data_IF_020750672939
#
_entry.id   IF_020750672939
#
_cell.length_a   1.000
_cell.length_b   1.000
_cell.length_c   1.000
_cell.angle_alpha   90.00
_cell.angle_beta   90.00
_cell.angle_gamma   90.00
#
_symmetry.space_group_name_H-M   'P 1'
#
loop_
_entity.id
_entity.type
_entity.pdbx_description
1 polymer ?
#
# COMPACT_ATOMS: atom_id res chain seq x y z
N UNK A 1 15.26 8.06 -28.59
CA UNK A 1 14.36 9.35 -28.53
C UNK A 1 14.40 9.36 -26.88
N UNK A 2 14.72 10.80 -26.55
CA UNK A 2 15.38 11.80 -25.00
C UNK A 2 13.44 11.60 -24.89
N UNK A 3 13.54 11.10 -23.54
CA UNK A 3 12.26 11.21 -22.77
C UNK A 3 11.71 12.36 -22.36
N UNK A 4 10.68 13.14 -22.95
CA UNK A 4 9.61 14.05 -22.70
C UNK A 4 9.12 14.31 -21.04
N UNK A 5 9.27 13.13 -20.64
CA UNK A 5 8.93 12.82 -18.99
C UNK A 5 10.22 13.36 -18.06
N UNK A 6 9.89 13.90 -16.93
CA UNK A 6 10.87 13.94 -15.90
C UNK A 6 10.29 13.88 -14.55
N UNK A 7 11.02 12.67 -13.79
CA UNK A 7 11.28 12.64 -12.10
C UNK A 7 11.91 13.10 -11.40
N UNK A 8 11.56 14.20 -10.55
CA UNK A 8 12.37 14.98 -9.80
C UNK A 8 12.44 14.67 -8.44
N UNK A 9 13.46 13.89 -7.98
CA UNK A 9 13.28 13.26 -6.64
C UNK A 9 13.98 14.38 -5.15
N UNK A 10 13.27 14.74 -4.49
CA UNK A 10 13.99 15.71 -3.81
C UNK A 10 14.54 15.21 -2.24
N UNK A 11 15.93 15.25 -2.11
CA UNK A 11 16.47 14.33 -1.12
C UNK A 11 17.63 15.75 -0.69
N UNK A 12 17.08 16.08 0.43
CA UNK A 12 18.54 16.68 1.37
C UNK A 12 19.14 15.67 2.07
N UNK A 13 20.39 16.53 2.42
CA UNK A 13 21.51 15.85 3.78
C UNK A 13 20.44 15.94 5.01
N UNK A 14 19.82 16.67 5.28
CA UNK A 14 18.62 16.51 6.61
C UNK A 14 18.99 18.28 6.80
N UNK A 15 18.10 18.12 7.92
CA UNK A 15 17.75 18.93 8.96
C UNK A 15 18.12 19.15 10.45
N UNK A 16 18.15 19.95 11.31
CA UNK A 16 18.07 20.25 12.76
C UNK A 16 16.56 19.68 13.21
N UNK A 17 15.33 19.69 12.51
CA UNK A 17 14.43 19.65 12.93
C UNK A 17 13.69 18.40 11.90
N UNK A 18 14.74 17.55 11.62
CA UNK A 18 14.25 16.05 11.19
C UNK A 18 15.08 15.15 11.91
N UNK A 19 14.75 13.88 11.30
CA UNK A 19 15.81 12.43 10.96
C UNK A 19 16.86 12.67 10.85
N UNK A 20 18.57 12.70 11.61
CA UNK A 20 19.44 12.63 11.15
C UNK A 20 19.67 11.78 10.20
N UNK A 21 20.43 12.20 8.56
CA UNK A 21 20.61 11.63 7.79
C UNK A 21 19.37 10.89 7.00
N UNK A 22 18.20 10.92 7.38
CA UNK A 22 16.76 10.50 7.31
C UNK A 22 17.05 9.82 5.90
N UNK A 23 17.40 10.10 4.65
CA UNK A 23 17.17 9.95 3.62
C UNK A 23 18.41 8.64 3.46
N UNK A 24 19.17 8.35 4.05
CA UNK A 24 20.62 7.39 4.11
C UNK A 24 20.31 6.08 5.32
N UNK A 25 18.92 6.95 6.03
CA UNK A 25 18.93 5.91 7.31
C UNK A 25 18.40 4.54 6.50
N UNK A 26 18.93 3.46 6.70
CA UNK A 26 18.64 1.57 6.70
C UNK A 26 16.90 1.48 7.38
N UNK A 27 16.33 1.30 6.14
CA UNK A 27 15.03 0.13 6.74
C UNK A 27 15.17 -1.35 5.34
N UNK A 28 15.45 -1.80 6.75
CA UNK A 28 15.98 -3.36 6.35
C UNK A 28 17.58 -2.90 6.11
N UNK A 29 18.02 -3.06 4.93
CA UNK A 29 19.34 -2.84 4.12
C UNK A 29 19.66 -2.15 3.38
N UNK A 30 18.52 -1.56 2.73
CA UNK A 30 18.28 -0.42 1.79
C UNK A 30 17.90 1.40 2.28
N UNK A 31 18.62 1.60 1.89
CA UNK A 31 18.48 3.53 2.24
C UNK A 31 17.51 3.59 2.23
N UNK A 32 16.33 4.59 2.83
CA UNK A 32 15.23 5.11 2.61
C UNK A 32 14.81 5.80 1.14
N UNK A 33 16.11 6.39 0.73
CA UNK A 33 15.75 7.04 -0.43
C UNK A 33 15.55 5.94 -2.36
N UNK A 34 16.28 4.84 -1.60
CA UNK A 34 16.12 3.46 -2.44
C UNK A 34 15.15 3.50 -2.65
N UNK A 35 13.85 3.01 -2.26
CA UNK A 35 12.64 2.98 -1.98
C UNK A 35 11.51 4.01 -3.25
N UNK A 36 11.51 4.95 -3.10
CA UNK A 36 11.35 6.14 -4.14
C UNK A 36 12.04 5.78 -5.80
N UNK A 37 13.76 5.40 -5.50
CA UNK A 37 14.19 5.49 -6.34
C UNK A 37 14.19 4.21 -7.20
N UNK A 38 13.91 3.17 -6.82
CA UNK A 38 13.65 1.83 -7.60
C UNK A 38 12.01 2.37 -8.16
N UNK A 39 11.29 2.63 -7.49
CA UNK A 39 9.92 3.06 -7.99
C UNK A 39 9.70 3.60 -9.11
N UNK A 40 10.77 4.65 -9.37
CA UNK A 40 11.05 5.92 -10.26
C UNK A 40 11.91 5.20 -11.70
N UNK A 41 12.76 4.79 -11.20
CA UNK A 41 13.60 3.79 -12.10
C UNK A 41 12.96 2.83 -13.01
N UNK A 42 11.94 2.07 -12.72
CA UNK A 42 11.23 0.61 -12.95
C UNK A 42 10.06 1.56 -13.44
N UNK A 43 10.11 3.12 -13.88
CA UNK A 43 9.03 3.72 -14.96
C UNK A 43 9.83 4.21 -15.75
N UNK A 44 9.92 2.92 -16.70
CA UNK A 44 11.10 3.37 -17.95
C UNK A 44 10.49 4.93 -19.01
N UNK A 45 9.52 5.20 -18.97
CA UNK A 45 8.63 6.47 -19.42
C UNK A 45 9.58 7.53 -19.40
N UNK A 46 10.52 7.78 -18.02
CA UNK A 46 10.95 8.97 -17.57
C UNK A 46 11.98 9.01 -17.06
N UNK A 47 12.95 10.24 -17.53
CA UNK A 47 13.91 10.52 -17.12
C UNK A 47 14.36 10.72 -15.16
N UNK A 48 15.24 9.71 -14.34
CA UNK A 48 15.36 10.32 -12.91
C UNK A 48 16.09 10.78 -12.49
N UNK A 49 15.80 12.22 -11.84
CA UNK A 49 16.66 12.67 -11.28
C UNK A 49 17.10 13.06 -9.65
N UNK A 50 17.81 13.37 -9.05
CA UNK A 50 17.90 13.39 -8.04
C UNK A 50 18.53 14.88 -7.67
N UNK A 51 17.64 15.73 -6.89
CA UNK A 51 18.00 17.22 -6.06
C UNK A 51 18.82 16.68 -4.83
N UNK A 52 20.07 17.03 -5.00
CA UNK A 52 20.52 16.91 -3.32
C UNK A 52 21.87 17.87 -3.35
N UNK A 53 21.74 18.04 -1.43
CA UNK A 53 23.38 18.88 -1.25
C UNK A 53 23.87 17.89 -0.40
N UNK A 54 23.92 16.60 -0.79
CA UNK A 54 25.11 15.31 -0.22
C UNK A 54 25.46 14.40 -1.42
N UNK A 55 26.57 14.34 -0.68
CA UNK A 55 27.32 13.67 -1.96
C UNK A 55 27.00 12.04 -2.12
N UNK A 56 26.60 11.89 -0.45
CA UNK A 56 26.78 10.42 -0.70
C UNK A 56 25.20 10.21 -1.04
N UNK A 57 24.36 10.61 -0.79
CA UNK A 57 23.02 10.58 -1.61
C UNK A 57 23.30 10.54 -3.27
N UNK A 58 24.47 11.54 -3.90
CA UNK A 58 23.99 11.86 -4.94
C UNK A 58 25.16 10.36 -5.30
N UNK A 59 26.22 9.87 -4.88
CA UNK A 59 26.72 8.56 -5.16
C UNK A 59 26.18 7.32 -4.89
N UNK A 60 25.37 7.63 -4.00
CA UNK A 60 23.97 6.12 -3.95
C UNK A 60 23.32 6.59 -5.03
N UNK A 61 22.73 7.52 -5.43
CA UNK A 61 21.50 7.79 -6.91
C UNK A 61 22.23 7.19 -8.00
N UNK A 62 23.51 7.80 -8.39
CA UNK A 62 24.07 7.59 -9.47
C UNK A 62 24.39 6.05 -10.00
N UNK A 63 25.02 4.76 -8.81
CA UNK A 63 25.61 3.78 -8.51
C UNK A 63 23.54 3.05 -8.93
N UNK A 64 22.81 3.57 -8.65
CA UNK A 64 21.51 3.32 -8.79
C UNK A 64 20.88 3.29 -9.90
N UNK A 65 21.52 4.03 -11.25
CA UNK A 65 20.87 4.70 -12.39
C UNK A 65 20.19 5.99 -12.49
N UNK A 66 20.37 6.81 -11.59
CA UNK A 66 19.61 8.02 -11.79
C UNK A 66 20.67 8.79 -11.87
N UNK A 67 19.84 10.15 -12.42
CA UNK A 67 20.87 11.78 -12.60
C UNK A 67 21.06 12.01 -11.31
N UNK A 68 22.27 13.63 -11.09
CA UNK A 68 21.96 14.45 -9.94
C UNK A 68 22.17 15.50 -10.74
N UNK A 69 21.43 16.61 -9.78
CA UNK A 69 21.77 17.67 -9.53
C UNK A 69 21.61 17.93 -8.20
N UNK A 70 23.12 18.21 -8.22
CA UNK A 70 23.76 19.22 -7.31
C UNK A 70 22.81 20.73 -7.13
N UNK A 71 22.74 20.67 -5.62
CA UNK A 71 21.53 21.74 -4.86
C UNK A 71 22.74 22.68 -3.98
N UNK A 72 22.42 24.19 -4.65
CA UNK A 72 23.44 25.23 -4.18
C UNK A 72 22.66 25.27 -2.23
N UNK A 73 23.70 25.60 -1.79
CA UNK A 73 24.00 26.00 -0.27
C UNK A 73 22.62 26.59 0.10
N UNK A 74 22.04 27.59 -0.61
CA UNK A 74 20.75 28.62 -0.63
C UNK A 74 19.34 27.65 -0.47
N UNK A 75 19.25 26.94 -1.35
CA UNK A 75 18.32 25.81 -1.42
C UNK A 75 17.75 24.87 -0.31
N UNK A 76 19.11 24.49 0.73
CA UNK A 76 18.70 23.53 1.53
C UNK A 76 18.28 24.18 2.78
N UNK A 77 17.66 25.21 2.76
CA UNK A 77 17.20 25.97 4.10
C UNK A 77 15.81 25.35 4.01
N UNK A 78 15.18 24.88 5.71
CA UNK A 78 13.63 24.29 6.13
C UNK A 78 12.92 25.39 5.41
N UNK A 79 13.22 26.57 5.11
CA UNK A 79 11.94 27.70 4.43
C UNK A 79 12.38 27.51 2.65
N UNK A 80 12.57 27.07 2.21
CA UNK A 80 12.78 26.50 0.51
C UNK A 80 11.82 25.82 0.52
N UNK A 81 11.51 26.18 -0.63
CA UNK A 81 9.99 25.70 -1.14
C UNK A 81 10.19 24.48 -2.16
N UNK A 82 9.22 23.62 -2.39
CA UNK A 82 9.29 22.64 -3.53
C UNK A 82 9.48 23.27 -4.66
N UNK A 83 8.48 24.84 -4.74
CA UNK A 83 8.74 25.20 -5.88
C UNK A 83 10.20 25.99 -6.46
N UNK A 84 10.47 26.78 -5.46
CA UNK A 84 12.46 26.99 -5.67
C UNK A 84 13.09 26.16 -6.53
N UNK A 85 13.23 24.52 -5.32
CA UNK A 85 14.23 23.76 -5.98
C UNK A 85 13.68 23.20 -7.17
N UNK A 86 12.22 23.10 -8.00
CA UNK A 86 11.55 22.78 -8.96
C UNK A 86 12.83 23.26 -10.24
N UNK A 87 12.32 24.94 -9.87
CA UNK A 87 12.77 25.99 -10.98
C UNK A 87 14.40 25.80 -10.75
N UNK A 88 15.26 25.62 -9.93
CA UNK A 88 16.47 25.38 -10.18
C UNK A 88 17.18 24.67 -10.82
N UNK A 89 16.44 23.21 -10.81
CA UNK A 89 16.78 21.93 -11.37
C UNK A 89 16.16 22.10 -13.02
N UNK A 90 15.03 22.67 -13.42
CA UNK A 90 14.66 22.45 -14.43
C UNK A 90 15.15 23.98 -15.45
N UNK A 91 15.83 25.02 -14.56
CA UNK A 91 16.93 25.97 -15.44
C UNK A 91 17.97 25.26 -15.12
N UNK A 92 18.41 24.58 -14.51
CA UNK A 92 20.31 23.93 -14.44
C UNK A 92 19.77 22.93 -15.70
N UNK A 93 19.17 22.13 -15.97
CA UNK A 93 19.10 21.27 -16.96
C UNK A 93 18.70 21.49 -18.22
N UNK A 94 17.83 22.84 -18.45
CA UNK A 94 17.94 23.82 -19.70
C UNK A 94 19.19 23.95 -19.94
N UNK A 95 20.07 25.48 -19.21
CA UNK A 95 21.41 25.26 -19.20
C UNK A 95 22.08 24.41 -19.93
N UNK A 96 22.21 23.28 -19.88
CA UNK A 96 22.52 21.89 -20.25
C UNK A 96 22.35 21.40 -21.66
N UNK A 97 20.90 22.29 -22.31
CA UNK A 97 20.41 22.22 -23.15
C UNK A 97 19.09 20.65 -23.15
N UNK A 98 18.72 20.73 -21.68
CA UNK A 98 18.42 19.15 -21.80
C UNK A 98 16.97 19.56 -20.97
N UNK A 99 15.82 19.36 -21.89
CA UNK A 99 13.97 20.46 -21.49
C UNK A 99 13.33 19.15 -21.64
N UNK A 100 12.37 18.82 -20.93
CA UNK A 100 11.13 18.20 -20.52
C UNK A 100 9.95 18.97 -20.44
N UNK A 101 8.65 18.24 -21.17
CA UNK A 101 7.56 18.54 -21.05
C UNK A 101 6.48 18.46 -19.86
N UNK A 102 7.09 17.22 -18.83
CA UNK A 102 6.18 17.47 -17.83
C UNK A 102 7.39 17.22 -16.80
N UNK A 103 7.37 17.53 -15.54
CA UNK A 103 7.54 16.78 -13.92
C UNK A 103 6.93 16.48 -13.12
N UNK A 104 6.94 15.53 -12.68
CA UNK A 104 6.37 14.82 -11.19
C UNK A 104 7.97 15.19 -9.81
N UNK A 105 7.28 15.60 -9.13
CA UNK A 105 8.32 15.57 -7.74
C UNK A 105 7.94 14.81 -6.92
N UNK A 106 8.98 14.09 -6.28
CA UNK A 106 8.81 12.88 -5.29
C UNK A 106 9.84 13.28 -4.07
N UNK A 107 9.27 12.55 -2.85
CA UNK A 107 10.24 12.99 -1.81
C UNK A 107 10.47 11.73 -1.00
N UNK A 108 11.90 11.03 -0.75
CA UNK A 108 12.12 9.73 -0.36
C UNK A 108 10.70 9.74 0.90
N UNK A 109 10.08 10.72 1.82
CA UNK A 109 9.35 10.34 2.90
C UNK A 109 8.21 9.79 2.41
N UNK A 110 8.20 9.32 1.25
CA UNK A 110 6.58 8.96 0.81
C UNK A 110 7.62 7.86 -0.44
N UNK A 111 7.89 6.52 0.86
CA UNK A 111 8.63 5.67 -0.64
C UNK A 111 7.41 4.55 -0.60
N UNK A 112 6.39 4.12 -0.32
CA UNK A 112 5.18 2.99 -1.08
C UNK A 112 4.81 4.05 -2.10
N UNK A 113 4.91 4.90 -2.92
CA UNK A 113 3.95 5.71 -4.31
C UNK A 113 4.11 4.26 -5.27
N UNK A 114 3.32 4.03 -6.02
CA UNK A 114 3.23 3.10 -7.04
C UNK A 114 3.83 3.62 -8.65
N UNK A 115 4.12 2.52 -9.18
CA UNK A 115 3.76 2.87 -10.77
C UNK A 115 2.83 3.26 -11.48
N UNK A 116 1.63 2.69 -11.03
CA UNK A 116 -0.09 2.75 -11.68
C UNK A 116 0.13 4.60 -11.24
N UNK A 117 0.31 4.80 -10.02
CA UNK A 117 0.21 6.36 -9.82
C UNK A 117 1.26 7.32 -10.40
N UNK A 118 2.38 7.20 -10.65
CA UNK A 118 3.21 7.62 -11.30
C UNK A 118 3.07 7.78 -12.83
N UNK A 119 2.03 6.89 -13.60
CA UNK A 119 1.42 6.59 -14.63
C UNK A 119 0.00 8.03 -14.77
N UNK A 120 -0.65 7.73 -13.14
CA UNK A 120 -1.54 8.31 -13.66
C UNK A 120 -1.28 10.30 -13.61
N UNK A 121 -0.10 10.81 -12.69
CA UNK A 121 0.12 11.96 -12.94
C UNK A 121 0.08 12.60 -13.97
N UNK A 122 1.01 11.69 -14.60
CA UNK A 122 1.40 12.32 -16.37
C UNK A 122 0.83 12.58 -17.12
N UNK A 123 -0.18 11.28 -16.96
CA UNK A 123 -1.88 11.66 -17.46
C UNK A 123 -2.88 12.64 -17.57
N UNK A 124 -3.06 13.19 -16.26
CA UNK A 124 -4.05 13.89 -16.24
C UNK A 124 -3.21 15.12 -16.53
N UNK A 125 -2.35 14.96 -16.89
CA UNK A 125 -1.74 16.80 -17.27
C UNK A 125 -1.58 16.43 -18.89
N UNK A 126 -2.99 16.47 -19.29
CA UNK A 126 -4.03 16.51 -20.58
C UNK A 126 -4.20 18.21 -20.28
N UNK A 127 -4.48 18.09 -21.69
CA UNK A 127 -4.97 19.82 -22.34
C UNK A 127 -5.03 20.79 -21.87
N UNK A 128 -6.15 20.97 -21.20
CA UNK A 128 -6.24 22.36 -19.65
C UNK A 128 -5.25 22.30 -18.92
N UNK A 129 -4.98 20.98 -17.88
CA UNK A 129 -4.64 21.01 -16.88
C UNK A 129 -3.06 21.24 -16.77
N UNK A 130 -2.82 21.99 -15.89
CA UNK A 130 -1.27 22.72 -15.78
C UNK A 130 -0.44 21.87 -14.81
N UNK A 131 -1.51 21.41 -13.42
CA UNK A 131 -0.89 21.31 -12.47
C UNK A 131 -1.98 19.98 -11.68
N UNK A 132 -1.01 18.96 -11.49
CA UNK A 132 -2.16 17.82 -10.79
C UNK A 132 -0.89 17.51 -9.12
N UNK A 133 -1.92 18.04 -8.14
CA UNK A 133 -1.65 17.14 -6.70
C UNK A 133 -1.75 16.14 -6.39
N UNK A 134 -1.30 15.51 -5.60
CA UNK A 134 -1.25 14.44 -4.86
C UNK A 134 -2.73 14.82 -3.71
N UNK A 135 -3.78 14.28 -3.40
CA UNK A 135 -4.61 14.61 -2.06
C UNK A 135 -5.17 13.33 -1.81
N UNK A 136 -5.88 14.24 0.01
CA UNK A 136 -6.28 12.76 0.50
C UNK A 136 -7.48 13.07 0.85
N UNK A 137 -8.45 12.72 0.87
CA UNK A 137 -9.80 12.84 0.96
C UNK A 137 -9.84 13.01 2.59
N UNK A 138 -10.58 14.12 3.38
CA UNK A 138 -11.03 14.01 4.45
C UNK A 138 -12.44 13.15 4.75
N UNK A 139 -12.06 11.79 5.37
CA UNK A 139 -13.38 10.55 5.61
C UNK A 139 -14.14 11.35 6.73
N UNK A 140 -13.84 12.17 7.10
CA UNK A 140 -15.08 12.92 8.06
C UNK A 140 -14.85 14.58 8.24
N UNK A 141 -15.38 15.40 7.48
CA UNK A 141 -14.98 16.83 7.57
C UNK A 141 -15.99 17.35 8.46
N UNK A 142 -16.68 16.71 9.51
CA UNK A 142 -17.30 17.28 10.33
C UNK A 142 -16.86 17.43 11.47
N UNK A 143 -15.67 16.09 11.59
CA UNK A 143 -15.13 16.18 13.06
C UNK A 143 -13.54 16.99 12.78
N UNK A 144 -13.40 16.88 11.74
CA UNK A 144 -11.83 17.83 11.11
C UNK A 144 -12.00 19.66 10.87
N UNK A 145 -11.02 20.12 11.80
CA UNK A 145 -10.81 21.57 11.66
C UNK A 145 -9.66 21.61 10.96
N UNK A 146 -9.27 23.09 10.37
CA UNK A 146 -8.06 23.88 10.30
C UNK A 146 -7.80 24.76 11.22
N UNK A 147 -7.00 24.45 12.25
CA UNK A 147 -6.63 25.74 13.56
C UNK A 147 -5.32 26.17 12.62
N UNK A 148 -5.69 27.64 13.34
CA UNK A 148 -4.12 28.85 13.49
C UNK A 148 -4.21 29.35 14.63
N UNK A 149 -3.09 29.36 15.28
CA UNK A 149 -2.69 29.52 16.72
C UNK A 149 -2.24 31.22 16.47
N UNK A 150 -3.37 32.24 16.86
CA UNK A 150 -2.75 33.57 16.93
C UNK A 150 -1.42 33.88 17.62
N UNK A 151 -1.49 35.11 18.02
CA UNK A 151 -0.35 35.85 18.97
C UNK A 151 -0.49 35.26 20.37
N UNK A 152 -1.90 35.08 20.81
CA UNK A 152 -2.41 34.96 22.33
C UNK A 152 -1.95 33.56 22.63
N UNK A 153 -1.35 32.88 21.69
CA UNK A 153 -1.50 31.16 21.84
C UNK A 153 -3.17 30.78 21.40
N UNK A 154 -3.86 31.38 21.24
CA UNK A 154 -4.99 30.90 21.22
C UNK A 154 -5.39 29.92 19.63
N UNK A 155 -6.05 28.75 19.46
CA UNK A 155 -6.82 28.66 18.10
C UNK A 155 -8.18 29.15 17.87
N UNK A 156 -7.91 29.66 16.65
CA UNK A 156 -8.60 29.79 15.90
C UNK A 156 -9.04 28.62 14.83
N UNK A 157 -10.38 27.98 14.58
CA UNK A 157 -10.84 26.70 14.25
C UNK A 157 -11.68 27.29 13.22
N UNK A 158 -11.33 26.63 11.67
CA UNK A 158 -12.10 27.02 10.97
C UNK A 158 -12.49 25.80 10.29
N UNK A 159 -14.06 25.15 10.24
CA UNK A 159 -14.58 23.99 10.00
C UNK A 159 -14.24 23.40 8.52
N UNK A 160 -13.86 22.12 8.74
CA UNK A 160 -13.74 21.81 6.94
C UNK A 160 -15.33 21.34 6.27
N UNK A 161 -15.11 21.36 5.01
CA UNK A 161 -16.81 21.04 4.55
C UNK A 161 -16.16 19.58 3.89
N UNK A 162 -16.72 18.88 3.31
CA UNK A 162 -16.68 17.53 2.35
C UNK A 162 -16.35 17.78 1.14
N UNK A 163 -16.15 19.15 0.70
CA UNK A 163 -15.43 18.87 -0.40
C UNK A 163 -13.95 19.38 -0.06
N UNK A 164 -13.56 19.34 0.77
CA UNK A 164 -12.24 19.78 1.57
C UNK A 164 -11.14 18.33 1.01
N UNK A 165 -9.78 18.45 0.88
CA UNK A 165 -8.89 17.94 0.59
C UNK A 165 -7.78 18.69 1.09
N UNK A 166 -6.78 17.78 1.59
CA UNK A 166 -5.33 17.93 1.97
C UNK A 166 -4.21 18.13 1.12
N UNK A 167 -3.57 18.46 0.98
CA UNK A 167 -2.83 18.49 -0.54
C UNK A 167 -1.42 17.48 0.06
N UNK A 168 -0.78 16.70 -0.50
CA UNK A 168 -0.24 16.49 -0.52
C UNK A 168 1.26 17.02 -1.07
N UNK A 169 3.02 16.71 -0.88
CA UNK A 169 3.97 17.09 -1.46
C UNK A 169 4.07 16.39 -2.29
N UNK A 170 3.44 15.79 -3.33
CA UNK A 170 3.79 14.49 -4.63
C UNK A 170 2.83 15.99 -5.37
N UNK A 171 3.39 16.15 -6.60
CA UNK A 171 2.90 17.36 -7.35
C UNK A 171 3.72 17.19 -8.91
N UNK A 172 2.93 16.74 -10.08
CA UNK A 172 3.37 17.17 -11.06
C UNK A 172 2.95 18.03 -12.33
N UNK A 173 3.36 19.03 -12.96
CA UNK A 173 3.18 19.93 -13.49
C UNK A 173 3.82 19.91 -15.26
N UNK A 174 2.93 20.98 -16.25
CA UNK A 174 3.71 21.37 -17.43
C UNK A 174 5.03 22.13 -17.28
N UNK A 175 6.44 21.79 -17.66
CA UNK A 175 7.34 22.82 -17.47
C UNK A 175 7.78 23.64 -18.32
N UNK A 176 7.42 23.89 -19.02
CA UNK A 176 6.73 25.23 -20.04
C UNK A 176 6.52 26.19 -19.31
N UNK A 177 5.47 26.58 -18.38
CA UNK A 177 4.51 27.34 -18.02
C UNK A 177 4.84 27.42 -16.49
N UNK A 178 5.42 26.57 -15.90
CA UNK A 178 6.03 26.65 -14.78
C UNK A 178 7.52 27.71 -14.40
N UNK A 179 7.97 27.28 -15.54
CA UNK A 179 9.29 28.03 -16.15
C UNK A 179 9.20 29.53 -16.54
N UNK A 180 8.09 29.94 -17.21
CA UNK A 180 7.33 31.24 -17.33
C UNK A 180 6.83 31.80 -16.61
N UNK A 181 6.34 30.84 -15.70
CA UNK A 181 5.82 32.48 -14.53
C UNK A 181 6.87 31.96 -12.84
N UNK A 182 8.45 32.05 -13.55
CA UNK A 182 9.22 31.71 -12.85
C UNK A 182 9.26 30.87 -11.69
N UNK A 183 8.65 29.81 -11.88
CA UNK A 183 8.46 28.49 -10.72
C UNK A 183 7.46 28.74 -9.74
N UNK A 184 6.65 29.05 -10.38
CA UNK A 184 4.65 29.10 -9.98
C UNK A 184 3.99 28.08 -10.09
N UNK A 185 3.04 27.11 -9.64
CA UNK A 185 2.33 25.92 -10.16
C UNK A 185 1.00 26.82 -10.68
N UNK A 186 0.50 26.69 -11.69
CA UNK A 186 -0.59 27.18 -12.81
C UNK A 186 -1.16 26.22 -12.33
N UNK A 187 -2.60 26.89 -12.15
CA UNK A 187 -3.74 25.97 -13.01
C UNK A 187 -4.34 26.16 -14.21
N UNK A 188 -5.48 25.30 -14.88
CA UNK A 188 -6.21 24.39 -14.38
C UNK A 188 -5.29 23.45 -13.11
N UNK A 189 -6.12 23.52 -12.06
CA UNK A 189 -5.29 22.25 -11.23
C UNK A 189 -6.58 20.25 -11.29
N UNK A 190 -5.96 19.91 -10.67
CA UNK A 190 -6.13 18.78 -10.90
C UNK A 190 -6.09 17.90 -9.80
N UNK A 191 -6.57 17.34 -8.73
CA UNK A 191 -6.58 16.60 -7.13
C UNK A 191 -6.65 15.01 -7.63
N UNK A 192 -5.06 14.22 -7.88
CA UNK A 192 -5.44 12.61 -7.59
C UNK A 192 -5.29 12.31 -6.23
N UNK A 193 -6.59 11.75 -6.03
CA UNK A 193 -6.56 10.55 -4.76
C UNK A 193 -5.22 9.59 -4.62
N UNK A 194 -4.46 9.58 -3.70
CA UNK A 194 -3.79 8.89 -3.65
C UNK A 194 -4.18 7.62 -2.46
N UNK A 195 -3.56 6.61 -2.40
CA UNK A 195 -4.24 5.68 -1.59
C UNK A 195 -3.04 5.83 0.03
N UNK A 196 -3.58 5.42 0.91
CA UNK A 196 -3.49 5.24 2.33
C UNK A 196 -1.81 4.97 2.65
N UNK A 197 -1.25 3.61 1.91
CA UNK A 197 -0.27 3.24 1.49
C UNK A 197 0.62 4.46 1.06
N UNK A 198 0.56 5.16 -0.38
CA UNK A 198 1.06 6.23 -0.84
C UNK A 198 1.15 7.18 0.01
N UNK A 199 0.23 7.39 1.05
CA UNK A 199 0.01 8.47 1.83
C UNK A 199 0.78 8.36 3.29
N UNK A 200 1.59 7.13 3.52
CA UNK A 200 2.11 6.96 4.68
C UNK A 200 3.75 7.89 4.49
N UNK A 201 4.21 8.53 5.58
CA UNK A 201 4.79 9.08 4.82
C UNK A 201 6.26 9.28 6.55
N UNK A 202 7.29 8.88 6.62
CA UNK A 202 8.15 8.57 7.31
C UNK A 202 8.51 10.43 7.71
N UNK A 203 8.23 10.44 8.95
CA UNK A 203 8.36 11.52 9.85
C UNK A 203 9.18 11.62 10.93
N UNK A 204 8.66 10.71 12.29
CA UNK A 204 9.60 9.98 13.14
C UNK A 204 9.95 8.53 13.04
N UNK A 205 10.78 8.52 14.34
CA UNK A 205 12.01 7.42 14.31
C UNK A 205 11.01 5.81 14.20
N UNK A 206 9.79 6.19 14.61
CA UNK A 206 9.27 4.87 14.75
C UNK A 206 8.26 4.76 13.12
N UNK A 207 8.49 5.62 12.40
CA UNK A 207 7.74 5.25 10.96
C UNK A 207 8.28 4.47 10.33
N UNK A 208 9.51 4.33 10.94
CA UNK A 208 10.66 3.16 10.25
C UNK A 208 10.14 1.68 10.40
N UNK A 209 10.05 1.55 11.53
CA UNK A 209 9.49 0.43 12.47
C UNK A 209 8.71 0.17 11.54
N UNK A 210 7.31 0.53 11.38
CA UNK A 210 6.22 0.46 10.86
C UNK A 210 6.48 0.46 9.27
N UNK A 211 7.32 0.94 8.45
CA UNK A 211 7.42 0.48 6.79
C UNK A 211 8.44 -0.55 7.00
N UNK A 212 8.70 -0.86 7.50
CA UNK A 212 9.64 -2.50 7.99
C UNK A 212 8.40 -3.36 7.88
N UNK A 213 7.38 -3.09 8.63
CA UNK A 213 6.34 -4.49 8.64
C UNK A 213 5.69 -4.34 7.56
N UNK A 214 5.67 -2.87 7.15
CA UNK A 214 4.42 -2.79 5.61
C UNK A 214 5.35 -4.05 4.64
N UNK A 215 6.72 -3.53 4.41
CA UNK A 215 7.55 -3.95 4.01
C UNK A 215 7.42 -5.79 3.97
N UNK A 216 7.27 -6.17 4.75
CA UNK A 216 7.00 -7.48 5.55
C UNK A 216 5.75 -8.15 5.36
N UNK A 217 4.73 -7.46 5.30
CA UNK A 217 3.35 -8.17 4.60
C UNK A 217 3.14 -8.75 3.34
N UNK A 218 2.81 -10.05 4.08
CA UNK A 218 2.08 -11.27 2.73
C UNK A 218 0.66 -10.69 2.66
N UNK A 219 1.07 -11.03 1.09
CA UNK A 219 -0.19 -10.82 0.42
C UNK A 219 -1.44 -12.14 0.45
N UNK A 220 -2.10 -12.32 1.04
CA UNK A 220 -3.06 -13.54 1.41
C UNK A 220 -4.33 -13.32 0.95
N UNK A 221 -4.34 -14.26 -0.51
CA UNK A 221 -6.00 -14.35 -1.05
C UNK A 221 -6.71 -15.30 -0.60
N UNK A 222 -7.72 -15.13 -0.19
CA UNK A 222 -8.49 -16.25 0.36
C UNK A 222 -9.29 -16.83 -0.39
N UNK A 223 -10.08 -17.86 -0.55
CA UNK A 223 -10.56 -18.25 -1.56
C UNK A 223 -11.54 -18.79 -0.26
N UNK A 224 -13.13 -18.48 0.11
CA UNK A 224 -13.71 -18.85 0.57
C UNK A 224 -15.34 -19.06 0.06
N UNK A 225 -15.79 -20.72 0.11
CA UNK A 225 -16.99 -20.42 -0.80
C UNK A 225 -18.34 -21.08 0.84
N UNK A 226 -19.55 -20.04 0.49
CA UNK A 226 -20.62 -20.13 1.56
C UNK A 226 -21.81 -20.19 0.84
N UNK A 227 -22.77 -21.11 1.21
CA UNK A 227 -24.38 -21.70 0.44
C UNK A 227 -24.99 -22.08 1.96
N UNK A 228 -26.19 -22.00 1.53
CA UNK A 228 -27.30 -21.88 2.56
C UNK A 228 -26.54 -23.77 3.32
N UNK A 229 -26.50 -24.83 2.31
CA UNK A 229 -26.06 -25.85 2.85
C UNK A 229 -24.81 -25.89 3.84
N UNK A 230 -23.85 -25.12 3.30
CA UNK A 230 -22.83 -25.29 4.13
C UNK A 230 -22.69 -24.19 4.94
N UNK A 231 -23.61 -23.20 5.33
CA UNK A 231 -23.75 -22.66 6.23
C UNK A 231 -22.66 -20.95 6.31
N UNK A 232 -22.66 -20.80 7.60
CA UNK A 232 -21.43 -18.90 7.83
C UNK A 232 -20.51 -19.84 8.52
N UNK A 233 -20.57 -20.85 9.07
CA UNK A 233 -19.42 -21.55 10.15
C UNK A 233 -17.68 -21.10 9.50
N UNK A 234 -17.74 -21.30 8.19
CA UNK A 234 -16.54 -21.07 7.48
C UNK A 234 -16.50 -19.30 7.31
N UNK A 235 -17.37 -18.86 7.42
CA UNK A 235 -17.14 -17.33 7.28
C UNK A 235 -16.96 -16.71 8.85
N UNK A 236 -16.98 -17.32 10.13
CA UNK A 236 -17.01 -16.71 10.94
C UNK A 236 -15.58 -17.09 11.53
N UNK A 237 -15.09 -18.40 11.30
CA UNK A 237 -13.62 -19.45 11.50
C UNK A 237 -12.71 -18.17 10.58
N UNK A 238 -12.90 -17.73 9.32
CA UNK A 238 -12.04 -16.82 8.68
C UNK A 238 -12.14 -15.53 9.47
N UNK A 239 -13.28 -14.94 9.42
CA UNK A 239 -13.23 -14.15 10.23
C UNK A 239 -12.06 -13.36 11.71
N UNK A 240 -12.24 -15.16 12.29
CA UNK A 240 -11.26 -14.91 13.81
C UNK A 240 -10.09 -15.40 13.25
N UNK A 241 -9.81 -16.14 12.17
CA UNK A 241 -8.17 -15.99 11.79
C UNK A 241 -7.45 -14.49 11.31
N UNK A 242 -8.79 -14.04 10.59
CA UNK A 242 -8.27 -12.35 10.09
C UNK A 242 -7.83 -11.68 10.91
N UNK A 243 -8.54 -11.67 12.90
CA UNK A 243 -8.29 -11.39 13.32
C UNK A 243 -6.88 -11.64 14.00
N UNK A 244 -6.20 -12.01 13.43
CA UNK A 244 -4.85 -12.50 13.82
C UNK A 244 -3.88 -12.14 12.68
N UNK A 245 -4.29 -11.86 11.48
CA UNK A 245 -3.62 -11.59 10.40
C UNK A 245 -3.40 -10.07 9.91
N UNK A 246 -3.79 -8.97 11.01
CA UNK A 246 -3.87 -7.53 10.95
C UNK A 246 -3.33 -6.76 10.38
N UNK A 247 -2.03 -7.25 9.41
CA UNK A 247 -0.60 -6.60 9.55
C UNK A 247 -0.44 -6.76 8.23
N UNK A 248 -1.46 -8.03 7.94
CA UNK A 248 -1.32 -8.37 6.15
C UNK A 248 -1.88 -7.79 5.06
N UNK A 249 -1.75 -7.66 3.80
CA UNK A 249 -2.80 -7.33 2.69
C UNK A 249 -3.88 -8.68 2.64
N UNK A 250 -5.01 -8.42 3.06
CA UNK A 250 -5.96 -9.70 2.68
C UNK A 250 -6.94 -9.49 1.31
N UNK A 251 -7.03 -10.13 0.40
CA UNK A 251 -7.93 -10.48 -0.52
C UNK A 251 -9.15 -11.61 -0.99
N UNK A 252 -9.91 -11.21 -0.18
CA UNK A 252 -11.12 -12.29 -0.16
C UNK A 252 -12.13 -12.77 -1.75
N UNK A 253 -12.14 -13.41 -2.08
CA UNK A 253 -12.41 -14.29 -3.14
C UNK A 253 -13.66 -15.55 -2.68
N UNK A 254 -14.56 -14.98 -3.40
CA UNK A 254 -15.57 -15.87 -3.65
C UNK A 254 -16.32 -16.27 -5.23
N UNK A 255 -16.89 -17.37 -5.48
CA UNK A 255 -17.76 -18.05 -6.22
C UNK A 255 -19.00 -16.75 -6.30
N UNK A 256 -19.26 -16.60 -7.94
CA UNK A 256 -20.95 -15.55 -7.57
C UNK A 256 -21.76 -16.20 -6.85
N UNK A 257 -21.72 -17.92 -7.55
CA UNK A 257 -22.98 -18.17 -6.65
C UNK A 257 -23.09 -18.85 -5.25
N UNK A 258 -21.89 -18.58 -4.85
CA UNK A 258 -21.66 -19.30 -3.14
C UNK A 258 -21.37 -18.08 -2.20
N UNK A 259 -22.28 -16.85 -2.12
CA UNK A 259 -21.41 -15.42 -1.94
C UNK A 259 -22.32 -15.26 -0.34
N UNK A 260 -23.27 -16.33 0.37
CA UNK A 260 -23.61 -16.12 1.39
C UNK A 260 -22.14 -15.37 2.62
N UNK A 261 -22.48 -14.81 3.55
CA UNK A 261 -21.42 -13.99 4.29
C UNK A 261 -20.56 -13.52 4.05
N UNK A 262 -20.89 -12.89 2.75
CA UNK A 262 -19.78 -11.60 1.54
C UNK A 262 -20.38 -10.35 2.30
N UNK A 263 -21.39 -9.95 2.88
CA UNK A 263 -21.68 -8.48 3.54
C UNK A 263 -20.75 -8.73 4.45
N UNK A 264 -20.49 -9.99 5.47
CA UNK A 264 -19.88 -9.84 6.91
C UNK A 264 -18.41 -9.45 6.92
N UNK A 265 -17.86 -9.63 5.30
CA UNK A 265 -16.56 -9.70 5.14
C UNK A 265 -16.17 -7.92 4.78
N UNK A 266 -17.32 -7.09 4.16
CA UNK A 266 -17.23 -6.16 3.81
C UNK A 266 -17.87 -5.06 5.21
N UNK A 267 -18.63 -5.46 5.91
CA UNK A 267 -18.55 -4.84 7.23
C UNK A 267 -17.60 -4.85 8.19
N UNK A 268 -16.16 -5.66 7.92
CA UNK A 268 -15.25 -5.69 8.54
C UNK A 268 -14.30 -5.39 7.49
N UNK A 269 -14.78 -4.48 6.82
CA UNK A 269 -13.90 -3.43 5.66
C UNK A 269 -12.62 -4.58 4.89
N UNK A 270 -13.19 -5.99 4.80
CA UNK A 270 -12.31 -6.01 3.45
C UNK A 270 -12.71 -6.47 2.82
N UNK A 271 -11.34 -6.65 1.74
CA UNK A 271 -12.14 -6.05 0.04
C UNK A 271 -12.55 -7.63 -0.75
N UNK A 272 -13.64 -7.69 -0.86
CA UNK A 272 -14.27 -9.38 -1.64
C UNK A 272 -14.35 -8.51 -2.94
N UNK A 273 -13.89 -10.07 -4.02
CA UNK A 273 -14.14 -9.87 -4.90
C UNK A 273 -14.74 -11.45 -5.47
N UNK A 274 -15.32 -11.24 -6.68
CA UNK A 274 -16.52 -12.30 -6.84
C UNK A 274 -15.71 -12.62 -8.56
N UNK A 275 -16.23 -14.30 -8.43
CA UNK A 275 -15.42 -15.16 -9.60
C UNK A 275 -16.76 -15.73 -10.39
N UNK A 276 -16.38 -16.53 -11.36
CA UNK A 276 -17.64 -17.23 -12.02
C UNK A 276 -17.08 -18.51 -12.81
N UNK A 277 -15.67 -18.35 -12.98
CA UNK A 277 -15.14 -19.50 -13.96
C UNK A 277 -13.42 -19.37 -13.62
N UNK A 278 -13.29 -20.40 -13.68
CA UNK A 278 -11.41 -20.56 -13.29
C UNK A 278 -10.07 -19.70 -14.28
N UNK A 279 -10.85 -18.73 -14.92
CA UNK A 279 -10.43 -18.21 -15.94
C UNK A 279 -10.06 -16.70 -15.08
N UNK A 280 -10.94 -16.77 -14.67
CA UNK A 280 -11.56 -15.01 -13.39
C UNK A 280 -10.30 -15.28 -12.61
N UNK A 281 -10.55 -16.31 -11.93
CA UNK A 281 -10.17 -16.73 -10.41
C UNK A 281 -8.26 -16.55 -10.77
N UNK A 282 -8.03 -17.17 -11.89
CA UNK A 282 -6.85 -16.99 -12.67
C UNK A 282 -5.99 -15.84 -12.55
N UNK A 283 -7.13 -14.63 -13.08
CA UNK A 283 -6.69 -13.13 -13.38
C UNK A 283 -6.64 -12.64 -12.14
N UNK A 284 -7.56 -12.75 -11.15
CA UNK A 284 -7.53 -12.05 -9.62
C UNK A 284 -6.11 -12.49 -9.06
N UNK A 285 -6.16 -13.92 -9.16
CA UNK A 285 -4.56 -14.50 -8.75
C UNK A 285 -3.04 -13.62 -9.51
N UNK A 286 -3.32 -13.50 -10.47
CA UNK A 286 -2.46 -13.10 -11.40
C UNK A 286 -2.05 -11.67 -11.26
N UNK A 287 -3.60 -10.96 -10.88
CA UNK A 287 -3.13 -9.33 -10.30
C UNK A 287 -2.84 -8.78 -9.34
N UNK A 288 -3.15 -9.73 -8.11
CA UNK A 288 -2.97 -9.58 -6.82
C UNK A 288 -1.60 -10.07 -6.16
N UNK A 289 -1.26 -10.82 -7.34
CA UNK A 289 0.37 -11.72 -7.09
C UNK A 289 0.46 -12.13 -5.01
N UNK A 290 -0.92 -12.57 -4.29
CA UNK A 290 -0.40 -13.49 -3.73
C UNK A 290 0.66 -14.49 -3.46
N UNK A 291 1.50 -14.13 -1.94
CA UNK A 291 2.19 -15.35 -1.17
C UNK A 291 1.78 -16.10 -1.40
N UNK A 292 0.29 -16.31 -0.47
CA UNK A 292 -0.16 -17.47 0.72
C UNK A 292 -1.56 -17.17 -0.06
N UNK A 293 -2.15 -18.47 -0.54
CA UNK A 293 -3.60 -18.65 -0.60
C UNK A 293 -4.33 -19.69 0.65
N UNK A 294 -5.25 -19.12 0.73
CA UNK A 294 -6.07 -19.90 2.08
C UNK A 294 -7.01 -20.68 1.24
N UNK A 295 -7.45 -21.70 0.87
CA UNK A 295 -8.76 -22.07 0.31
C UNK A 295 -9.23 -23.06 1.63
N UNK A 296 -10.81 -21.91 1.74
CA UNK A 296 -12.06 -22.43 3.01
C UNK A 296 -13.21 -22.99 2.03
N UNK A 297 -13.34 -23.87 1.47
CA UNK A 297 -14.25 -24.48 0.19
C UNK A 297 -14.70 -26.06 0.17
N UNK A 298 -14.13 -26.49 1.49
CA UNK A 298 -14.43 -27.73 1.61
C UNK A 298 -13.30 -28.58 0.57
N UNK A 299 -14.16 -29.69 0.35
CA UNK A 299 -13.12 -30.40 -0.65
C UNK A 299 -12.80 -30.33 -1.78
N UNK A 300 -11.19 -30.08 -2.09
CA UNK A 300 -10.61 -29.71 -3.40
C UNK A 300 -10.30 -31.16 -4.00
N UNK A 301 -10.29 -30.92 -5.21
CA UNK A 301 -10.10 -31.56 -6.46
C UNK A 301 -8.52 -31.53 -6.70
N UNK A 302 -7.87 -32.68 -7.63
CA UNK A 302 -6.83 -32.48 -7.86
C UNK A 302 -6.14 -31.47 -9.11
N UNK A 303 -7.29 -31.37 -9.69
CA UNK A 303 -7.60 -30.22 -11.25
C UNK A 303 -6.92 -29.12 -10.35
N UNK A 304 -7.94 -28.45 -9.64
CA UNK A 304 -7.62 -26.97 -8.81
C UNK A 304 -6.31 -27.10 -8.52
N UNK A 305 -6.20 -27.97 -7.54
CA UNK A 305 -4.74 -27.80 -6.81
C UNK A 305 -3.55 -27.52 -7.71
N UNK A 306 -3.46 -28.24 -8.62
CA UNK A 306 -2.37 -28.99 -9.91
C UNK A 306 -2.80 -27.30 -10.47
N UNK A 307 -3.63 -26.21 -11.02
CA UNK A 307 -3.63 -25.59 -11.36
C UNK A 307 -3.07 -23.69 -10.18
N UNK A 308 -2.97 -24.33 -9.00
CA UNK A 308 -2.95 -23.06 -8.06
C UNK A 308 -1.49 -23.12 -8.00
N UNK A 309 -0.90 -24.46 -8.17
CA UNK A 309 0.78 -24.66 -7.88
C UNK A 309 1.09 -24.01 -9.07
N UNK A 310 1.15 -24.23 -10.46
CA UNK A 310 1.73 -22.85 -11.15
C UNK A 310 1.87 -21.49 -10.99
N UNK A 311 1.15 -21.11 -9.96
CA UNK A 311 1.70 -19.52 -9.26
C UNK A 311 3.19 -19.34 -8.29
N UNK A 312 3.19 -20.64 -7.93
CA UNK A 312 4.50 -20.92 -7.02
C UNK A 312 4.02 -20.10 -5.88
N UNK A 313 2.78 -20.31 -4.94
CA UNK A 313 2.37 -19.60 -4.00
C UNK A 313 2.36 -20.64 -2.79
N UNK A 314 2.31 -20.03 -1.74
CA UNK A 314 1.97 -21.37 -0.52
C UNK A 314 0.99 -21.71 -0.30
N UNK A 315 0.01 -22.91 -0.13
CA UNK A 315 -1.32 -23.34 -0.56
C UNK A 315 -1.67 -23.97 1.00
N UNK A 316 -2.74 -23.42 1.85
CA UNK A 316 -3.25 -23.68 3.02
C UNK A 316 -5.36 -23.85 3.00
N UNK A 317 -5.22 -25.38 3.30
CA UNK A 317 -6.48 -25.51 3.04
C UNK A 317 -6.76 -26.04 4.34
N UNK A 318 -8.22 -25.60 4.48
CA UNK A 318 -8.88 -25.44 5.73
C UNK A 318 -10.54 -26.35 5.63
N UNK A 319 -10.06 -27.55 6.35
CA UNK A 319 -11.36 -28.52 6.60
C UNK A 319 -11.50 -29.55 5.03
N UNK A 320 -10.35 -29.47 4.79
CA UNK A 320 -10.23 -30.40 3.97
C UNK A 320 -10.26 -31.41 3.09
N UNK A 321 -11.16 -32.49 3.44
CA UNK A 321 -10.88 -34.33 3.34
C UNK A 321 -10.87 -34.46 1.51
N UNK A 322 -10.75 -33.99 0.64
CA UNK A 322 -10.76 -34.07 -0.71
C UNK A 322 -9.13 -34.62 -1.37
N UNK A 323 -9.47 -35.19 -2.66
CA UNK A 323 -8.07 -35.98 -2.67
C UNK A 323 -7.12 -35.04 -3.45
N UNK A 324 -7.21 -33.28 -3.59
CA UNK A 324 -6.52 -32.27 -3.69
C UNK A 324 -5.39 -31.61 -2.83
N UNK A 325 -6.11 -32.07 -1.10
CA UNK A 325 -5.42 -31.65 -0.16
C UNK A 325 -3.96 -32.07 -0.15
N UNK A 326 -3.57 -33.42 -0.77
CA UNK A 326 -2.38 -33.86 -0.88
C UNK A 326 -1.43 -33.13 -1.29
N UNK A 327 -1.81 -32.12 -2.15
CA UNK A 327 -0.54 -30.81 -3.19
C UNK A 327 -1.00 -29.46 -2.21
N UNK A 328 -1.30 -29.42 -1.11
CA UNK A 328 -1.43 -28.05 -0.15
C UNK A 328 -0.31 -28.37 0.61
N UNK A 329 0.47 -27.03 0.86
CA UNK A 329 1.21 -26.97 1.60
C UNK A 329 1.10 -27.39 3.12
N UNK A 330 0.20 -26.98 3.96
CA UNK A 330 -0.97 -27.24 5.15
C UNK A 330 -2.38 -27.22 4.68
N UNK A 331 -2.76 -27.91 5.58
CA UNK A 331 -3.95 -28.38 5.56
C UNK A 331 -4.61 -28.46 6.99
N UNK A 332 -5.50 -27.83 7.70
CA UNK A 332 -5.87 -27.96 8.75
C UNK A 332 -7.75 -28.31 8.56
N UNK A 333 -7.73 -29.39 9.57
CA UNK A 333 -9.23 -30.27 9.96
C UNK A 333 -9.67 -29.78 11.15
N UNK A 334 -9.92 -29.49 12.22
CA UNK A 334 -10.52 -28.88 13.58
C UNK A 334 -11.33 -29.93 13.90
N UNK A 335 -12.28 -29.93 12.59
CA UNK A 335 -13.44 -30.99 13.15
C UNK A 335 -13.40 -32.56 13.25
N UNK A 336 -12.74 -32.86 12.19
CA UNK A 336 -12.02 -34.43 11.57
C UNK A 336 -11.02 -34.48 12.57
N UNK A 337 -10.79 -36.20 12.71
CA UNK A 337 -10.05 -36.87 13.38
C UNK A 337 -9.26 -38.04 12.56
N UNK A 338 -8.34 -38.14 12.60
CA UNK A 338 -7.99 -38.97 11.90
C UNK A 338 -6.30 -39.95 12.28
N UNK A 339 -6.22 -41.36 12.10
CA UNK A 339 -5.73 -42.51 12.84
C UNK A 339 -4.21 -41.85 12.09
N UNK A 340 -3.89 -41.68 11.07
CA UNK A 340 -2.56 -41.17 10.63
C UNK A 340 -2.36 -40.27 9.49
N UNK A 341 -2.37 -38.99 9.88
CA UNK A 341 -2.14 -37.89 9.18
C UNK A 341 -1.05 -37.48 8.30
N UNK A 342 -1.22 -37.25 7.50
CA UNK A 342 0.42 -36.90 6.84
C UNK A 342 1.12 -35.64 7.38
N UNK A 343 2.19 -35.60 7.59
CA UNK A 343 3.69 -34.85 8.17
C UNK A 343 2.43 -32.98 7.64
N UNK A 344 2.03 -32.60 6.53
CA UNK A 344 1.32 -31.72 6.65
C UNK A 344 0.23 -30.89 7.55
N UNK A 345 -0.52 -32.47 7.60
CA UNK A 345 -2.19 -32.19 7.96
C UNK A 345 -2.06 -32.21 9.85
N UNK A 346 -2.93 -31.33 9.77
CA UNK A 346 -3.10 -30.80 11.46
C UNK A 346 -4.82 -31.19 11.90
N UNK A 347 -5.03 -32.24 12.90
CA UNK A 347 -6.67 -32.47 12.80
C UNK A 347 -6.45 -32.39 14.30
N UNK A 348 -8.10 -32.19 14.72
CA UNK A 348 -8.58 -31.94 16.38
C UNK A 348 -8.72 -30.73 16.42
N UNK A 349 -9.51 -30.95 18.07
CA UNK A 349 -9.73 -29.33 18.51
C UNK A 349 -8.53 -28.54 19.02
N UNK A 350 -7.20 -28.56 18.89
CA UNK A 350 -6.31 -27.93 18.98
C UNK A 350 -6.41 -26.67 17.96
N UNK A 351 -6.71 -26.86 16.97
CA UNK A 351 -6.71 -26.29 15.86
C UNK A 351 -7.73 -25.71 15.13
N UNK A 352 -8.56 -26.04 16.24
CA UNK A 352 -10.32 -24.70 16.40
C UNK A 352 -10.22 -23.42 16.56
N UNK A 353 -10.71 -22.67 15.32
CA UNK A 353 -11.06 -21.66 15.43
C UNK A 353 -11.89 -20.94 16.77
N UNK A 354 -11.78 -20.19 17.87
CA UNK A 354 -12.32 -20.15 18.96
C UNK A 354 -12.31 -18.23 18.52
N UNK A 355 -13.77 -17.90 18.60
CA UNK A 355 -14.50 -16.75 18.00
C UNK A 355 -13.62 -15.69 19.50
N UNK A 356 -13.72 -14.81 19.19
CA UNK A 356 -13.14 -13.68 20.49
C UNK A 356 -13.88 -13.24 21.10
N UNK A 357 -15.44 -13.59 21.04
CA UNK A 357 -16.62 -13.31 21.99
C UNK A 357 -16.35 -13.95 22.86
N UNK A 358 -16.35 -15.70 22.52
CA UNK A 358 -15.61 -16.47 23.95
C UNK A 358 -14.67 -16.60 24.44
N UNK A 359 -13.81 -15.75 24.02
CA UNK A 359 -11.97 -15.23 24.98
C UNK A 359 -12.63 -14.41 26.07
N UNK A 360 -13.67 -13.26 25.23
CA UNK A 360 -14.09 -12.16 25.95
C UNK A 360 -14.87 -12.50 27.03
N UNK A 361 -15.85 -13.39 26.81
CA UNK A 361 -17.05 -13.36 27.68
C UNK A 361 -16.70 -15.30 28.50
N UNK A 362 -15.63 -15.59 28.32
CA UNK A 362 -15.15 -16.40 29.01
C UNK A 362 -14.90 -16.59 30.85
N UNK A 363 -15.84 -17.33 31.29
CA UNK A 363 -15.58 -17.18 33.07
C UNK A 363 -15.11 -18.37 33.01
N UNK A 364 -13.83 -18.06 34.19
CA UNK A 364 -12.62 -18.96 34.94
C UNK A 364 -13.23 -20.20 36.04
N UNK A 365 -14.65 -19.99 36.26
CA UNK A 365 -15.29 -21.16 36.91
C UNK A 365 -16.49 -22.07 36.22
N UNK A 366 -16.04 -22.69 35.89
CA UNK A 366 -16.88 -24.23 35.31
C UNK A 366 -17.69 -24.38 36.05
N UNK A 367 -19.10 -24.43 35.88
CA UNK A 367 -20.23 -24.30 36.55
C UNK A 367 -20.57 -25.88 35.96
N UNK A 368 -20.59 -27.00 36.77
CA UNK A 368 -20.83 -28.19 37.33
C UNK A 368 -22.66 -28.82 36.77
N UNK A 369 -23.34 -27.44 36.78
CA UNK A 369 -24.96 -27.83 36.49
C UNK A 369 -25.39 -26.45 35.65
N UNK A 370 -25.98 -26.90 34.88
CA UNK A 370 -26.26 -26.22 33.58
C UNK A 370 -27.96 -25.66 34.07
N UNK A 371 -28.20 -25.02 34.86
CA UNK A 371 -30.16 -25.05 35.41
C UNK A 371 -30.75 -24.23 34.66
N UNK A 372 -30.21 -23.85 33.04
CA UNK A 372 -30.86 -23.03 32.07
C UNK A 372 -30.04 -23.51 31.07
N UNK A 373 -30.11 -23.59 29.75
CA UNK A 373 -29.80 -23.32 28.41
C UNK A 373 -30.83 -21.99 27.93
#
# INVERSE_FOLDING_TARGET
MKNKLLILIMARKGSRDSISRQNLRLVKDKPLIHYVLQSSLQFHQADVFVSTDSEEIAEYSLMNGAQVIHRPKYLTKNSTSVKEICYHALKHLKKKGITYEKCLVLHPKFPLIEQKTLKKFFRYLKDDIQTVFGITQIVNPKLNYTAKINSNSLLELKPLNKNSALLNRIVSFKTENFLKQKGKFVGPYHGLHLSDNELYSLSRYHDFKIFEQILDRKRILIRIDATIEIGLGHVYNMLTILNHLRNEEILIVMNKNKTIGSNKFKEHLYNVKFFSNDSQLNKIISNFKPNIIFNDILNTSQSYMSKLKQFNLMIVNFEDLGIGRKHADLVFNPIFSQKKPLTKEFYGGNYACVRDEFRIWSNDIFRKDVKKI
#
